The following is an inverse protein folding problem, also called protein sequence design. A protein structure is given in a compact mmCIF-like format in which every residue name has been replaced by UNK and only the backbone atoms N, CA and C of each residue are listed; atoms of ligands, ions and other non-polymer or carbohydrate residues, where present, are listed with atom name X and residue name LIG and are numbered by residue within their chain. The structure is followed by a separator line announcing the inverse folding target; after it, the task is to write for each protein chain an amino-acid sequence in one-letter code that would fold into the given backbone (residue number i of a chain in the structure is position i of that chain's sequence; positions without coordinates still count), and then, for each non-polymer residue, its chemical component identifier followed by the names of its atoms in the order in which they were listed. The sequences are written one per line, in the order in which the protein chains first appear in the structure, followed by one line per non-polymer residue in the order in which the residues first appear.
data_IF_133971273118
#
_entry.id   IF_133971273118
#
_cell.length_a   1.000
_cell.length_b   1.000
_cell.length_c   1.000
_cell.angle_alpha   90.00
_cell.angle_beta   90.00
_cell.angle_gamma   90.00
#
_symmetry.space_group_name_H-M   'P 1'
#
loop_
_entity.id
_entity.type
_entity.pdbx_description
1 polymer ?
#
# COMPACT_ATOMS: atom_id res chain seq x y z
N UNK A 1 -51.83 -10.85 16.83
CA UNK A 1 -50.16 -10.73 17.38
C UNK A 1 -49.29 -9.82 16.64
N UNK A 2 -48.70 -9.00 17.04
CA UNK A 2 -48.23 -7.62 16.99
C UNK A 2 -46.82 -7.45 17.40
N UNK A 3 -46.08 -7.57 16.09
CA UNK A 3 -44.83 -7.47 15.88
C UNK A 3 -44.39 -5.96 16.31
N UNK A 4 -44.04 -5.75 16.89
CA UNK A 4 -43.18 -4.16 17.35
C UNK A 4 -42.20 -3.59 16.71
N UNK A 5 -41.82 -2.60 15.76
CA UNK A 5 -41.05 -2.24 15.03
C UNK A 5 -39.28 -2.03 15.64
N UNK A 6 -38.30 -2.67 15.84
CA UNK A 6 -37.07 -2.37 16.13
C UNK A 6 -36.44 -1.04 15.25
N UNK A 7 -36.86 -0.07 16.01
CA UNK A 7 -35.97 1.21 15.39
C UNK A 7 -34.12 1.30 15.94
N UNK A 8 -33.52 0.66 14.72
CA UNK A 8 -31.71 1.24 15.15
C UNK A 8 -31.62 2.63 15.50
N UNK A 9 -31.39 3.20 16.78
CA UNK A 9 -30.80 4.41 16.48
C UNK A 9 -29.12 4.01 16.49
N UNK A 10 -28.72 4.47 15.21
CA UNK A 10 -27.15 4.49 15.13
C UNK A 10 -26.73 5.82 15.06
N UNK A 11 -25.60 6.09 15.88
CA UNK A 11 -25.04 7.62 15.94
C UNK A 11 -24.45 7.19 14.40
N UNK A 12 -24.50 8.81 14.12
CA UNK A 12 -23.53 8.87 12.39
C UNK A 12 -22.24 8.92 12.85
N UNK A 13 -21.35 7.37 12.48
CA UNK A 13 -20.29 7.62 11.75
C UNK A 13 -19.48 9.48 11.09
N UNK A 14 -18.92 9.64 12.11
CA UNK A 14 -18.09 11.37 11.80
C UNK A 14 -17.20 11.04 10.44
N UNK A 15 -17.65 11.10 9.22
CA UNK A 15 -16.62 10.38 7.85
C UNK A 15 -15.37 11.68 8.13
N UNK A 16 -14.48 11.02 8.68
CA UNK A 16 -13.00 11.91 9.19
C UNK A 16 -12.65 12.24 7.17
N UNK A 17 -12.56 13.59 6.90
CA UNK A 17 -11.97 14.81 6.22
C UNK A 17 -10.84 13.41 4.99
N UNK A 18 -11.77 13.38 4.05
CA UNK A 18 -10.70 12.63 2.96
C UNK A 18 -9.77 13.55 1.89
N UNK A 19 -8.50 13.30 2.15
CA UNK A 19 -7.40 14.05 1.58
C UNK A 19 -7.75 13.45 0.05
N UNK A 20 -8.31 14.50 -0.53
CA UNK A 20 -8.26 14.38 -1.96
C UNK A 20 -6.73 13.92 -3.14
N UNK A 21 -7.70 13.10 -3.77
CA UNK A 21 -6.33 12.72 -4.89
C UNK A 21 -5.75 13.65 -5.85
N UNK A 22 -6.59 14.53 -5.86
CA UNK A 22 -6.69 16.10 -6.43
C UNK A 22 -5.51 17.00 -6.18
N UNK A 23 -6.07 17.35 -4.46
CA UNK A 23 -5.02 18.45 -4.17
C UNK A 23 -3.42 17.34 -4.29
N UNK A 24 -3.09 16.19 -4.17
CA UNK A 24 -1.29 15.80 -3.75
C UNK A 24 -0.91 16.19 -5.42
N UNK A 25 -1.77 15.63 -6.63
CA UNK A 25 -1.24 16.25 -7.73
C UNK A 25 -0.85 17.58 -7.84
N UNK A 26 -1.97 18.32 -7.53
CA UNK A 26 -1.66 20.07 -7.74
C UNK A 26 0.06 20.09 -6.73
N UNK A 27 -0.19 19.51 -5.48
CA UNK A 27 0.92 19.74 -5.21
C UNK A 27 2.67 18.83 -5.47
N UNK A 28 2.02 17.83 -6.31
CA UNK A 28 3.33 17.38 -6.59
C UNK A 28 3.50 16.74 -8.15
N UNK A 29 2.33 17.39 -9.23
CA UNK A 29 1.93 17.75 -10.32
C UNK A 29 3.04 18.58 -11.30
N UNK A 30 4.13 19.36 -10.33
CA UNK A 30 4.58 20.00 -11.11
C UNK A 30 6.42 19.95 -11.21
N UNK A 31 6.62 18.46 -10.91
CA UNK A 31 7.68 17.55 -11.03
C UNK A 31 7.84 16.53 -12.36
N UNK A 32 6.58 16.24 -12.83
CA UNK A 32 6.65 14.96 -13.85
C UNK A 32 6.30 15.25 -15.17
N UNK A 33 6.95 16.80 -15.54
CA UNK A 33 6.25 17.08 -17.06
C UNK A 33 8.29 17.25 -17.43
N UNK A 34 9.03 17.12 -16.69
CA UNK A 34 10.89 16.73 -17.22
C UNK A 34 11.56 15.51 -17.47
N UNK A 35 10.00 14.38 -18.30
CA UNK A 35 10.93 13.43 -18.65
C UNK A 35 10.59 12.99 -20.36
N UNK A 36 11.15 14.12 -20.99
CA UNK A 36 10.52 14.22 -22.40
C UNK A 36 11.94 14.43 -23.43
N UNK A 37 12.77 15.36 -22.89
CA UNK A 37 13.81 15.63 -23.85
C UNK A 37 15.05 15.37 -23.25
N UNK A 38 15.47 14.43 -22.47
CA UNK A 38 17.20 13.84 -22.64
C UNK A 38 17.51 12.86 -23.06
N UNK A 39 17.83 12.81 -24.55
CA UNK A 39 18.24 11.88 -25.61
C UNK A 39 19.98 12.36 -25.69
N UNK A 40 20.27 13.54 -26.01
CA UNK A 40 21.13 14.58 -26.59
C UNK A 40 21.65 15.81 -25.63
N UNK A 41 22.33 15.60 -24.08
CA UNK A 41 23.15 16.44 -23.61
C UNK A 41 24.41 16.00 -22.67
N UNK A 42 25.74 16.41 -22.64
CA UNK A 42 26.73 15.69 -22.40
C UNK A 42 26.27 16.02 -21.01
N UNK A 43 27.65 14.73 -20.67
CA UNK A 43 28.43 14.60 -19.39
C UNK A 43 28.88 16.01 -18.83
N UNK A 44 28.33 17.03 -18.39
CA UNK A 44 29.43 18.12 -17.23
C UNK A 44 28.44 19.38 -16.91
N UNK A 45 27.89 18.70 -15.84
CA UNK A 45 26.60 19.81 -14.82
C UNK A 45 26.92 18.91 -13.16
N UNK A 46 28.45 18.97 -12.75
CA UNK A 46 28.67 18.22 -11.67
C UNK A 46 27.88 19.49 -10.18
N UNK A 47 26.87 19.10 -9.33
CA UNK A 47 27.14 19.74 -7.72
C UNK A 47 26.29 21.03 -7.53
N UNK A 48 24.94 20.76 -7.69
CA UNK A 48 24.41 21.22 -6.25
C UNK A 48 22.93 21.33 -5.98
N UNK A 49 22.61 19.82 -5.12
CA UNK A 49 21.57 19.57 -4.41
C UNK A 49 21.03 18.78 -3.18
N UNK A 50 21.62 18.92 -2.54
CA UNK A 50 21.25 17.87 -1.23
C UNK A 50 19.66 17.30 -0.97
N UNK A 51 19.64 16.48 -1.82
CA UNK A 51 18.36 15.55 -1.32
C UNK A 51 18.73 14.11 -1.91
N UNK A 52 19.81 13.63 -0.35
CA UNK A 52 19.76 12.09 -0.43
C UNK A 52 18.38 10.87 -0.23
N UNK A 53 17.41 10.79 -1.29
CA UNK A 53 16.70 9.95 -1.44
C UNK A 53 17.16 8.47 -2.30
N UNK A 54 18.24 8.05 -1.70
CA UNK A 54 19.19 6.46 -2.10
C UNK A 54 17.48 5.95 -1.87
N UNK A 55 17.47 4.64 -2.82
CA UNK A 55 16.28 3.73 -2.51
C UNK A 55 16.61 3.27 -1.34
N UNK A 56 15.44 3.22 -0.35
CA UNK A 56 16.05 2.98 0.84
C UNK A 56 16.08 1.66 1.02
N UNK A 57 16.82 1.15 1.15
CA UNK A 57 17.34 -0.72 1.02
C UNK A 57 16.33 -0.68 2.15
N UNK A 58 15.49 -2.19 1.43
CA UNK A 58 14.33 -2.27 2.32
C UNK A 58 15.17 -3.21 3.66
N UNK A 59 14.47 -2.56 4.57
CA UNK A 59 15.36 -3.43 5.90
C UNK A 59 14.93 -4.91 5.90
N UNK A 60 15.93 -5.94 6.16
CA UNK A 60 16.08 -7.46 5.57
C UNK A 60 14.54 -7.89 6.78
N UNK A 61 13.79 -8.55 5.95
CA UNK A 61 12.74 -8.90 7.45
C UNK A 61 12.99 -9.50 8.17
N UNK A 62 13.06 -9.70 9.57
CA UNK A 62 13.38 -10.34 10.91
C UNK A 62 13.42 -12.23 10.47
N UNK A 63 14.37 -12.40 11.02
CA UNK A 63 14.16 -14.19 10.83
C UNK A 63 12.76 -14.44 11.12
N UNK A 64 12.70 -14.05 12.31
CA UNK A 64 11.13 -14.44 13.18
C UNK A 64 9.82 -14.29 12.05
N UNK A 65 9.82 -12.86 11.14
CA UNK A 65 8.75 -13.34 10.20
C UNK A 65 9.45 -13.96 9.22
N UNK A 66 9.93 -14.07 8.56
CA UNK A 66 10.71 -15.13 7.45
C UNK A 66 10.17 -16.59 7.60
N UNK A 67 10.57 -16.70 8.65
CA UNK A 67 10.13 -18.31 9.61
C UNK A 67 8.73 -18.20 10.02
N UNK A 68 8.04 -17.47 10.22
CA UNK A 68 6.65 -17.38 10.08
C UNK A 68 5.92 -17.37 8.36
N UNK A 69 6.42 -16.63 7.68
CA UNK A 69 5.67 -16.25 6.27
C UNK A 69 6.34 -18.02 5.68
N UNK A 70 6.90 -18.68 6.01
CA UNK A 70 7.86 -20.03 5.40
C UNK A 70 6.76 -20.76 6.07
N UNK A 71 6.75 -20.84 7.23
CA UNK A 71 5.39 -22.01 8.13
C UNK A 71 3.85 -21.58 8.02
N UNK A 72 3.58 -20.11 7.24
CA UNK A 72 2.31 -20.07 6.74
C UNK A 72 2.21 -20.70 5.11
N UNK A 73 3.24 -20.26 4.11
CA UNK A 73 3.22 -20.50 3.17
C UNK A 73 3.29 -22.54 2.77
N UNK A 74 3.97 -22.87 3.70
CA UNK A 74 3.77 -24.58 3.93
C UNK A 74 2.56 -25.18 3.99
N UNK A 75 1.54 -24.14 4.42
CA UNK A 75 0.14 -24.32 4.90
C UNK A 75 -0.92 -23.72 4.11
N UNK A 76 -0.43 -23.03 3.08
CA UNK A 76 -0.87 -21.96 2.15
C UNK A 76 -2.73 -23.18 1.34
N UNK A 77 -2.24 -24.55 0.86
CA UNK A 77 -3.05 -25.02 0.39
C UNK A 77 -4.41 -25.52 1.06
N UNK A 78 -4.01 -25.31 2.26
CA UNK A 78 -5.53 -25.55 3.64
C UNK A 78 -6.20 -24.52 3.46
N UNK A 79 -5.65 -23.17 3.23
CA UNK A 79 -6.06 -22.39 3.85
C UNK A 79 -6.20 -21.36 2.56
N UNK A 80 -6.23 -21.77 1.25
CA UNK A 80 -6.86 -21.38 -0.12
C UNK A 80 -5.70 -20.23 -0.04
N UNK A 81 -4.93 -19.69 0.56
CA UNK A 81 -3.87 -18.59 0.39
C UNK A 81 -3.38 -18.04 -0.65
N UNK A 82 -3.98 -16.75 -0.94
CA UNK A 82 -2.61 -16.54 -2.25
C UNK A 82 -0.81 -16.73 -1.99
N UNK A 83 -0.10 -17.02 -3.16
CA UNK A 83 1.31 -17.13 -3.23
C UNK A 83 2.08 -15.87 -2.98
N UNK A 84 3.26 -15.89 -2.66
CA UNK A 84 4.11 -15.37 -2.09
C UNK A 84 3.95 -14.07 -2.93
N UNK A 85 4.20 -14.13 -4.02
CA UNK A 85 4.60 -13.53 -5.46
C UNK A 85 3.19 -12.48 -5.39
N UNK A 86 2.23 -12.80 -5.18
CA UNK A 86 0.93 -12.37 -5.37
C UNK A 86 0.29 -11.37 -4.01
N UNK A 87 1.54 -11.75 -2.43
CA UNK A 87 0.94 -11.04 -1.60
C UNK A 87 1.70 -9.89 -1.54
N UNK A 88 2.92 -10.06 -2.65
CA UNK A 88 3.84 -8.71 -2.58
C UNK A 88 3.48 -7.82 -3.68
N UNK A 89 2.94 -8.00 -4.61
CA UNK A 89 2.12 -7.40 -5.53
C UNK A 89 0.66 -6.69 -4.73
N UNK A 90 -0.03 -7.34 -3.71
CA UNK A 90 -0.68 -6.68 -3.05
C UNK A 90 -0.47 -5.64 -2.20
N UNK A 91 0.78 -5.68 -1.49
CA UNK A 91 1.59 -5.13 -1.07
C UNK A 91 2.01 -3.33 -1.38
N UNK A 92 2.25 -3.74 -2.77
CA UNK A 92 2.69 -3.03 -3.80
C UNK A 92 1.58 -2.06 -4.16
N UNK A 93 0.37 -2.89 -4.54
CA UNK A 93 -1.17 -2.06 -4.62
C UNK A 93 -1.36 -1.24 -3.87
N UNK A 94 -1.44 -1.37 -2.19
CA UNK A 94 -1.69 -0.52 -0.86
C UNK A 94 -0.69 0.74 -1.28
N UNK A 95 0.92 0.43 -1.28
CA UNK A 95 1.75 1.55 -0.97
C UNK A 95 1.85 2.39 -2.27
N UNK A 96 1.43 1.58 -3.80
CA UNK A 96 1.39 2.90 -4.45
C UNK A 96 0.21 3.23 -4.52
N UNK A 97 -1.32 3.39 -3.87
CA UNK A 97 -2.41 3.92 -4.00
C UNK A 97 -1.85 4.95 -2.77
N UNK A 98 -1.25 4.62 -2.17
CA UNK A 98 -0.93 5.22 -0.58
C UNK A 98 -2.66 4.83 0.00
N UNK A 99 -3.39 3.89 0.45
CA UNK A 99 -4.28 3.55 0.78
C UNK A 99 -3.96 3.51 2.18
N UNK A 100 -4.79 4.11 3.02
CA UNK A 100 -5.08 4.26 4.58
C UNK A 100 -5.52 3.56 5.18
N UNK A 101 -6.80 2.99 4.60
CA UNK A 101 -8.09 2.12 4.61
C UNK A 101 -7.55 0.97 3.92
N UNK A 102 -7.66 -0.33 4.39
CA UNK A 102 -7.65 -1.59 3.45
C UNK A 102 -8.73 -2.26 3.53
N UNK A 103 -9.57 -3.03 3.22
CA UNK A 103 -10.51 -3.80 3.31
C UNK A 103 -10.43 -5.23 2.36
N UNK A 104 -9.77 -6.20 3.60
CA UNK A 104 -9.85 -7.71 3.32
C UNK A 104 -11.10 -8.37 3.55
N UNK A 105 -11.78 -9.14 2.26
CA UNK A 105 -12.76 -9.67 2.74
C UNK A 105 -12.37 -11.74 2.42
N UNK A 106 -12.60 -12.44 3.44
CA UNK A 106 -11.97 -13.77 3.58
C UNK A 106 -10.28 -13.84 3.54
N UNK A 107 -10.18 -13.29 4.95
CA UNK A 107 -8.61 -13.20 5.80
C UNK A 107 -8.15 -14.46 5.48
N UNK A 108 -9.00 -15.78 5.73
CA UNK A 108 -8.09 -17.24 5.74
C UNK A 108 -7.42 -17.55 7.11
N UNK A 109 -5.85 -17.82 6.90
CA UNK A 109 -4.74 -17.70 7.53
C UNK A 109 -4.10 -16.31 7.98
N UNK A 110 -4.40 -15.10 7.34
CA UNK A 110 -3.91 -13.66 7.12
C UNK A 110 -2.60 -13.40 6.45
N UNK A 111 -2.75 -14.52 5.57
CA UNK A 111 -1.45 -14.70 4.84
C UNK A 111 -0.64 -13.00 3.75
N UNK A 112 -1.87 -13.01 3.33
CA UNK A 112 -2.31 -11.69 2.46
C UNK A 112 -1.54 -9.97 3.25
N UNK A 113 -2.00 -10.42 4.59
CA UNK A 113 -2.46 -8.94 5.30
C UNK A 113 -0.41 -9.09 5.93
N UNK A 114 0.48 -9.71 5.68
CA UNK A 114 1.53 -9.49 6.68
C UNK A 114 2.54 -8.93 5.58
#
# INVERSE_FOLDING_TARGET
MMIKNFVRRGNPMKIRQSYSRREFFKTTGGALILLTVVAHLPSDVASASGNTNAPQRVKPSSPNIQRLLDEMEARGHRFWSVPRKDGEFLHFMVKATRSRNVLEVGTSQGFSAI
#
